data_IF_513624032910
#
_entry.id   IF_513624032910
#
_cell.length_a   1.000
_cell.length_b   1.000
_cell.length_c   1.000
_cell.angle_alpha   90.00
_cell.angle_beta   90.00
_cell.angle_gamma   90.00
#
_symmetry.space_group_name_H-M   'P 1'
#
loop_
_entity.id
_entity.type
_entity.pdbx_description
1 polymer ?
#
# COMPACT_ATOMS: atom_id res chain seq x y z
N UNK A 1 -33.00 16.91 5.04
CA UNK A 1 -32.99 15.56 4.79
C UNK A 1 -31.47 14.92 4.40
N UNK A 2 -30.94 14.31 4.50
CA UNK A 2 -29.81 13.69 4.42
C UNK A 2 -29.89 13.32 2.94
N UNK A 3 -29.06 13.33 1.91
CA UNK A 3 -28.81 12.73 1.03
C UNK A 3 -28.73 11.30 0.28
N UNK A 4 -28.87 10.27 -0.20
CA UNK A 4 -28.96 9.09 -0.22
C UNK A 4 -27.26 8.75 -0.33
N UNK A 5 -26.49 9.58 -0.84
CA UNK A 5 -24.74 9.53 -0.77
C UNK A 5 -24.53 9.80 0.72
N UNK A 6 -25.16 10.68 1.95
CA UNK A 6 -25.22 11.15 2.89
C UNK A 6 -25.31 9.42 3.42
N UNK A 7 -26.29 8.92 3.56
CA UNK A 7 -26.97 7.73 3.76
C UNK A 7 -26.10 6.98 4.00
N UNK A 8 -25.19 6.48 2.86
CA UNK A 8 -24.56 5.02 1.78
C UNK A 8 -23.25 5.50 2.53
N UNK A 9 -22.95 6.91 2.76
CA UNK A 9 -20.98 6.96 4.06
C UNK A 9 -21.62 6.84 5.41
N UNK A 10 -22.60 6.18 5.92
CA UNK A 10 -22.98 6.05 7.30
C UNK A 10 -22.29 4.14 7.68
N UNK A 11 -22.50 3.56 6.72
CA UNK A 11 -22.39 1.93 6.51
C UNK A 11 -20.91 1.34 6.56
N UNK A 12 -20.43 2.38 6.52
CA UNK A 12 -18.55 1.92 6.64
C UNK A 12 -18.22 1.79 8.42
N UNK A 13 -17.55 1.19 9.19
CA UNK A 13 -17.25 1.48 10.63
C UNK A 13 -15.51 1.56 10.57
N UNK A 14 -14.82 2.30 11.08
CA UNK A 14 -13.62 2.50 11.58
C UNK A 14 -13.38 2.23 13.03
N UNK A 15 -12.98 1.31 12.84
CA UNK A 15 -12.41 0.53 14.25
C UNK A 15 -10.37 0.76 14.45
N UNK A 16 -10.47 1.40 15.81
CA UNK A 16 -8.58 1.97 16.31
C UNK A 16 -8.49 1.43 17.67
N UNK A 17 -7.14 0.89 17.89
CA UNK A 17 -6.35 -0.11 18.90
C UNK A 17 -5.53 1.04 19.19
N UNK A 18 -5.40 0.67 20.30
CA UNK A 18 -3.51 1.39 20.92
C UNK A 18 -3.04 0.06 21.47
N UNK A 19 -1.70 -0.07 21.15
CA UNK A 19 -1.19 -1.25 21.13
C UNK A 19 -0.06 -1.90 20.47
N UNK A 20 0.78 -2.74 20.52
CA UNK A 20 1.46 -3.49 19.83
C UNK A 20 0.55 -4.14 18.65
N UNK A 21 0.53 -4.49 17.13
CA UNK A 21 -0.42 -5.03 16.77
C UNK A 21 -0.42 -6.49 16.52
N UNK A 22 0.67 -6.87 17.47
CA UNK A 22 0.81 -8.52 17.96
C UNK A 22 -0.35 -8.97 19.04
N UNK A 23 -0.96 -8.00 19.24
CA UNK A 23 -1.96 -8.44 21.02
C UNK A 23 -3.49 -7.75 20.40
N UNK A 24 -3.66 -7.69 19.23
CA UNK A 24 -5.20 -7.59 18.88
C UNK A 24 -5.42 -8.90 17.93
N UNK A 25 -6.81 -9.18 18.37
CA UNK A 25 -7.78 -10.30 17.54
C UNK A 25 -8.70 -9.38 16.50
N UNK A 26 -8.00 -9.41 14.97
CA UNK A 26 -8.42 -9.04 14.06
C UNK A 26 -9.51 -9.66 13.46
N UNK A 27 -10.61 -9.13 13.13
CA UNK A 27 -11.43 -9.59 11.67
C UNK A 27 -11.00 -9.95 11.15
N UNK A 28 -11.98 -10.78 9.75
CA UNK A 28 -11.49 -11.19 8.80
C UNK A 28 -10.91 -9.83 7.87
N UNK A 29 -9.94 -9.75 7.44
CA UNK A 29 -9.63 -8.25 6.22
C UNK A 29 -9.50 -8.84 4.68
N UNK A 30 -9.71 -8.05 3.91
CA UNK A 30 -9.45 -8.31 2.12
C UNK A 30 -8.32 -7.94 1.80
N UNK A 31 -7.82 -6.74 2.62
CA UNK A 31 -6.63 -6.09 2.45
C UNK A 31 -5.90 -5.49 3.87
N UNK A 32 -4.71 -5.74 3.91
CA UNK A 32 -3.54 -5.06 4.64
C UNK A 32 -2.67 -3.98 3.98
N UNK A 33 -3.02 -2.81 4.20
CA UNK A 33 -2.14 -1.98 3.22
C UNK A 33 -1.53 -1.06 4.46
N UNK A 34 0.06 -1.13 4.72
CA UNK A 34 0.75 -0.87 5.85
C UNK A 34 1.92 -0.16 5.15
N UNK A 35 2.37 0.81 6.43
CA UNK A 35 4.00 0.92 6.14
C UNK A 35 4.45 0.60 7.41
N UNK A 36 4.80 -0.14 7.96
CA UNK A 36 5.55 -0.90 9.05
C UNK A 36 6.42 0.33 9.58
N UNK A 37 6.98 0.68 10.42
CA UNK A 37 8.51 1.58 11.28
C UNK A 37 9.74 0.63 9.96
N UNK A 38 10.24 2.10 9.46
CA UNK A 38 11.59 1.34 9.20
C UNK A 38 12.64 1.12 10.08
N UNK A 39 13.46 0.16 9.48
CA UNK A 39 14.63 0.30 10.53
C UNK A 39 15.79 0.97 11.08
N UNK A 40 15.76 0.88 11.93
CA UNK A 40 16.84 1.77 12.87
C UNK A 40 16.27 3.44 12.65
N UNK A 41 15.57 3.77 12.41
CA UNK A 41 14.34 5.24 11.65
C UNK A 41 13.73 5.66 13.26
N UNK A 42 13.79 6.69 13.39
CA UNK A 42 12.58 7.07 14.42
C UNK A 42 13.08 6.72 15.76
N UNK A 43 14.20 6.38 16.64
CA UNK A 43 14.39 5.39 17.59
C UNK A 43 13.58 5.80 19.06
N UNK A 44 13.42 7.40 18.73
CA UNK A 44 13.19 7.80 19.88
C UNK A 44 11.09 7.76 20.24
N UNK A 45 10.57 7.24 18.52
CA UNK A 45 9.21 7.63 19.02
C UNK A 45 8.71 5.89 18.57
N UNK A 46 9.53 4.97 18.12
CA UNK A 46 9.43 3.34 17.70
C UNK A 46 9.90 2.01 18.67
N UNK A 47 11.17 2.76 19.24
CA UNK A 47 11.91 1.92 20.03
C UNK A 47 13.35 1.10 19.00
N UNK A 48 13.15 1.50 17.33
CA UNK A 48 13.86 1.13 16.35
C UNK A 48 14.66 0.01 16.38
N UNK A 49 13.80 -0.95 15.30
CA UNK A 49 14.38 -2.11 14.99
C UNK A 49 15.53 -2.43 14.14
N UNK A 50 16.67 -2.96 15.08
CA UNK A 50 17.81 -2.97 14.54
C UNK A 50 17.41 -3.87 12.95
N UNK A 51 18.58 -3.41 11.65
CA UNK A 51 18.31 -3.79 10.70
C UNK A 51 18.44 -5.25 10.25
N UNK A 52 19.41 -6.24 11.12
CA UNK A 52 19.65 -7.56 11.11
C UNK A 52 18.64 -8.09 11.65
N UNK A 53 17.68 -7.83 12.69
CA UNK A 53 16.92 -7.90 13.11
C UNK A 53 15.24 -7.96 12.60
N UNK A 54 15.23 -7.14 11.42
CA UNK A 54 14.39 -6.29 10.80
C UNK A 54 13.07 -7.53 10.50
N UNK A 55 13.74 -8.33 9.54
CA UNK A 55 13.25 -9.83 8.70
C UNK A 55 12.73 -10.50 9.58
N UNK A 56 13.24 -10.80 10.89
CA UNK A 56 12.09 -11.79 11.59
C UNK A 56 11.56 -11.01 12.34
N UNK A 57 11.67 -9.94 12.57
CA UNK A 57 10.57 -9.15 13.36
C UNK A 57 9.09 -8.80 12.43
N UNK A 58 9.24 -8.60 11.54
CA UNK A 58 8.12 -8.21 10.52
C UNK A 58 7.24 -9.63 9.75
N UNK A 59 8.41 -10.90 9.85
CA UNK A 59 7.49 -12.67 9.93
C UNK A 59 6.58 -13.05 11.32
N UNK A 60 7.46 -12.52 12.08
CA UNK A 60 6.08 -12.25 13.60
C UNK A 60 4.75 -11.53 12.82
N UNK A 61 5.05 -10.49 12.19
CA UNK A 61 3.50 -10.23 12.79
C UNK A 61 3.06 -10.60 11.47
N UNK A 62 3.80 -10.84 10.11
CA UNK A 62 3.45 -11.37 8.92
C UNK A 62 2.35 -12.89 9.49
N UNK A 63 2.80 -13.51 10.30
CA UNK A 63 1.90 -15.03 10.70
C UNK A 63 0.95 -14.63 11.89
N UNK A 64 0.40 -13.58 11.97
CA UNK A 64 -0.43 -12.80 12.99
C UNK A 64 -1.69 -12.61 11.65
N UNK A 65 -0.76 -11.50 10.78
CA UNK A 65 -1.39 -10.80 9.34
C UNK A 65 -2.12 -12.14 8.62
N UNK A 66 -1.25 -13.40 8.04
CA UNK A 66 -1.75 -14.56 7.68
C UNK A 66 -3.34 -15.01 8.20
N UNK A 67 -3.26 -15.20 9.43
CA UNK A 67 -4.97 -15.58 10.02
C UNK A 67 -5.99 -14.63 9.95
N UNK A 68 -5.41 -13.55 10.04
CA UNK A 68 -6.58 -12.32 9.93
C UNK A 68 -6.94 -12.07 8.07
N UNK A 69 -6.04 -12.66 6.99
CA UNK A 69 -6.11 -12.37 6.19
C UNK A 69 -7.50 -12.88 5.03
N UNK A 70 -8.47 -12.62 4.69
CA UNK A 70 -9.24 -13.64 3.60
C UNK A 70 -8.13 -14.24 2.32
N UNK A 71 -8.65 -15.54 2.20
CA UNK A 71 -7.96 -16.39 1.16
C UNK A 71 -7.48 -15.54 -0.20
N UNK A 72 -8.82 -14.75 -0.48
CA UNK A 72 -8.46 -14.19 -1.70
C UNK A 72 -7.90 -12.88 -1.29
N UNK A 73 -7.29 -12.60 -0.15
CA UNK A 73 -7.16 -11.26 0.53
C UNK A 73 -5.71 -11.05 -0.24
N UNK A 74 -5.13 -9.80 0.14
CA UNK A 74 -3.83 -9.31 -0.12
C UNK A 74 -3.16 -8.21 0.87
N UNK A 75 -1.87 -8.61 0.90
CA UNK A 75 -1.12 -7.68 2.21
C UNK A 75 -0.04 -6.57 1.08
N UNK A 76 -0.17 -5.45 1.58
CA UNK A 76 0.26 -4.68 0.89
C UNK A 76 1.75 -3.50 1.63
N UNK A 77 2.68 -3.90 1.59
CA UNK A 77 3.81 -3.48 2.58
C UNK A 77 4.58 -1.93 1.78
N UNK A 78 4.39 -0.93 2.39
CA UNK A 78 5.25 -0.03 1.62
C UNK A 78 6.64 0.45 2.34
N UNK A 79 7.46 0.24 2.21
CA UNK A 79 8.87 0.09 2.83
C UNK A 79 10.32 0.81 1.69
N UNK A 80 11.14 1.09 2.90
CA UNK A 80 12.11 1.57 2.24
C UNK A 80 13.92 0.88 3.14
N UNK A 81 14.64 0.47 2.16
CA UNK A 81 15.82 0.33 2.55
C UNK A 81 16.67 1.70 3.55
N UNK A 82 17.26 1.16 4.75
CA UNK A 82 18.19 2.41 4.99
C UNK A 82 19.28 2.18 4.97
N UNK A 83 20.00 3.62 5.31
CA UNK A 83 21.66 3.75 5.17
C UNK A 83 22.37 3.69 6.17
N UNK A 84 23.21 2.34 6.20
CA UNK A 84 23.88 2.14 7.22
C UNK A 84 25.67 2.44 7.08
N UNK A 85 26.02 3.30 7.83
CA UNK A 85 27.78 3.84 7.55
C UNK A 85 27.48 3.64 5.80
N UNK A 86 27.35 4.62 4.97
CA UNK A 86 27.12 5.05 3.93
C UNK A 86 26.62 4.13 2.96
N UNK A 87 26.40 2.61 2.66
CA UNK A 87 25.68 1.33 2.55
C UNK A 87 24.48 0.89 2.60
N UNK A 88 23.67 0.67 1.97
CA UNK A 88 22.15 0.21 1.49
C UNK A 88 22.11 -1.16 2.27
N UNK A 89 20.89 -1.41 3.30
CA UNK A 89 21.55 -2.45 3.85
C UNK A 89 20.47 -3.56 3.59
N UNK A 90 20.55 -4.59 3.50
CA UNK A 90 19.66 -5.51 2.32
C UNK A 90 18.36 -5.84 3.33
N UNK A 91 17.78 -5.37 4.50
CA UNK A 91 16.61 -6.09 5.24
C UNK A 91 16.03 -6.52 4.70
N UNK A 92 15.36 -5.16 3.86
CA UNK A 92 14.17 -5.23 2.58
C UNK A 92 14.13 -6.88 2.13
N UNK A 93 15.19 -7.32 1.56
CA UNK A 93 15.36 -8.52 0.82
C UNK A 93 15.16 -9.50 1.41
N UNK A 94 15.83 -9.48 2.65
CA UNK A 94 15.91 -10.46 3.94
C UNK A 94 14.43 -10.72 4.25
N UNK A 95 14.04 -10.09 4.44
CA UNK A 95 12.40 -9.64 4.42
C UNK A 95 11.45 -10.22 3.53
N UNK A 96 11.35 -10.26 2.28
CA UNK A 96 10.86 -10.67 0.97
C UNK A 96 11.12 -12.08 1.29
N UNK A 97 12.51 -12.54 1.11
CA UNK A 97 13.21 -13.61 1.02
C UNK A 97 12.62 -14.36 2.17
N UNK A 98 12.43 -14.30 3.76
CA UNK A 98 11.73 -14.76 4.62
C UNK A 98 10.42 -15.25 4.48
N UNK A 99 9.76 -14.26 4.27
CA UNK A 99 8.02 -14.48 4.02
C UNK A 99 7.99 -15.69 2.99
N UNK A 100 8.23 -15.22 1.53
CA UNK A 100 8.32 -16.38 0.64
C UNK A 100 8.97 -17.77 0.74
N UNK A 101 9.29 -17.78 1.53
CA UNK A 101 10.46 -19.10 1.20
C UNK A 101 9.88 -19.75 2.93
N UNK A 102 9.89 -19.32 3.73
CA UNK A 102 9.47 -19.61 5.24
C UNK A 102 8.18 -20.10 5.61
N UNK A 103 7.49 -18.78 5.06
CA UNK A 103 5.98 -18.27 5.83
C UNK A 103 5.10 -18.18 4.28
N UNK A 104 5.41 -19.03 3.04
CA UNK A 104 4.59 -19.40 2.23
C UNK A 104 3.60 -18.38 1.74
N UNK A 105 3.84 -16.62 1.29
CA UNK A 105 4.01 -15.78 1.20
C UNK A 105 3.64 -15.80 -0.02
N UNK A 106 3.00 -15.47 -0.89
CA UNK A 106 3.39 -15.12 -2.72
C UNK A 106 3.43 -13.72 -2.98
N UNK A 107 5.04 -13.40 -3.55
CA UNK A 107 5.04 -12.19 -3.72
C UNK A 107 4.54 -12.02 -5.18
N UNK A 108 2.74 -11.22 -5.70
CA UNK A 108 2.52 -11.51 -6.78
C UNK A 108 3.65 -10.24 -7.80
N UNK A 109 3.62 -8.84 -6.75
CA UNK A 109 4.34 -7.87 -7.53
C UNK A 109 4.72 -6.68 -6.92
N UNK A 110 6.06 -6.20 -7.08
CA UNK A 110 6.58 -4.71 -6.45
C UNK A 110 6.46 -3.60 -7.23
N UNK A 111 5.67 -2.57 -6.80
CA UNK A 111 5.22 -1.22 -7.28
C UNK A 111 6.14 -0.16 -6.68
N UNK A 112 6.56 0.59 -7.39
CA UNK A 112 7.81 1.98 -6.60
C UNK A 112 6.57 2.97 -7.29
N UNK A 113 6.50 3.78 -5.62
CA UNK A 113 6.22 5.11 -5.50
C UNK A 113 6.96 6.07 -5.38
N UNK A 114 7.39 6.30 -7.03
CA UNK A 114 8.07 7.62 -7.29
C UNK A 114 7.62 8.91 -7.26
N UNK A 115 8.17 9.85 -6.20
CA UNK A 115 7.78 10.80 -5.28
C UNK A 115 8.20 12.00 -6.67
N UNK A 116 7.40 13.00 -6.77
CA UNK A 116 7.39 14.01 -7.81
C UNK A 116 8.64 14.91 -6.84
N UNK A 117 8.57 14.93 -5.93
CA UNK A 117 9.31 16.21 -5.27
C UNK A 117 10.48 15.06 -4.25
N UNK A 118 11.61 15.56 -4.27
CA UNK A 118 12.57 15.19 -2.69
C UNK A 118 13.25 16.12 -2.26
N UNK A 119 13.44 16.24 -0.89
CA UNK A 119 14.39 17.28 -0.61
C UNK A 119 15.89 17.35 -1.06
N UNK A 120 16.27 18.29 -1.69
CA UNK A 120 17.72 18.33 -2.14
C UNK A 120 18.62 18.47 -1.32
N UNK A 121 19.64 17.46 -1.55
CA UNK A 121 20.79 17.31 -0.46
C UNK A 121 21.89 16.31 -1.28
N UNK A 122 23.04 16.39 -1.25
CA UNK A 122 24.46 16.18 -1.52
C UNK A 122 25.32 14.89 -0.53
N UNK A 123 25.30 13.89 -1.60
CA UNK A 123 26.15 12.70 -0.22
C UNK A 123 26.94 12.32 -1.31
N UNK A 124 28.16 12.26 -0.38
CA UNK A 124 29.64 11.58 -1.23
C UNK A 124 29.43 10.61 -2.27
N UNK A 125 28.59 9.52 -1.81
CA UNK A 125 28.44 7.72 -3.01
C UNK A 125 26.95 7.72 -3.55
N UNK A 126 25.95 8.21 -3.20
CA UNK A 126 24.79 7.89 -3.87
C UNK A 126 24.19 9.10 -4.04
N UNK A 127 22.86 9.22 -4.74
CA UNK A 127 22.06 10.50 -5.03
C UNK A 127 21.24 9.85 -4.25
N UNK A 128 19.71 11.45 -4.38
CA UNK A 128 18.96 11.19 -2.95
C UNK A 128 17.49 10.49 -2.92
N UNK A 129 17.31 9.97 -2.78
CA UNK A 129 16.35 8.94 -2.61
C UNK A 129 14.30 9.56 -2.76
N UNK A 130 14.19 9.36 -3.80
CA UNK A 130 13.39 9.60 -4.53
C UNK A 130 12.25 8.83 -4.80
N UNK A 131 12.39 7.54 -4.61
CA UNK A 131 11.12 6.83 -4.20
C UNK A 131 11.02 5.66 -3.40
N UNK A 132 9.99 4.91 -3.33
CA UNK A 132 9.65 3.76 -2.23
C UNK A 132 9.45 2.61 -2.57
N UNK A 133 9.60 1.49 -2.30
CA UNK A 133 8.93 -0.01 -2.78
C UNK A 133 7.76 -0.52 -2.08
N UNK A 134 6.55 -0.84 -2.87
CA UNK A 134 5.34 -1.66 -2.17
C UNK A 134 5.19 -2.41 -3.03
N UNK A 135 5.41 -3.58 -2.05
CA UNK A 135 5.09 -5.12 -2.09
C UNK A 135 4.03 -5.47 -1.95
N UNK A 136 3.42 -7.06 -2.85
CA UNK A 136 2.11 -7.28 -3.39
C UNK A 136 2.37 -8.76 -2.58
N UNK A 137 2.07 -8.89 -1.86
CA UNK A 137 2.01 -10.37 -1.12
C UNK A 137 0.25 -10.87 -1.22
N UNK A 138 -0.10 -12.21 -1.45
CA UNK A 138 -0.94 -13.58 -1.63
C UNK A 138 -0.90 -14.16 -1.03
N UNK A 139 -2.03 -14.96 -0.51
CA UNK A 139 -1.55 -16.55 0.16
C UNK A 139 -2.28 -17.37 -0.85
N UNK A 140 -2.54 -17.18 -1.59
CA UNK A 140 -2.94 -18.12 -3.37
C UNK A 140 -2.64 -17.60 -4.28
N UNK A 141 -2.92 -17.93 -5.49
CA UNK A 141 -3.02 -17.60 -7.11
C UNK A 141 -4.20 -17.14 -7.18
N UNK A 142 -5.09 -17.01 -6.97
CA UNK A 142 -6.45 -16.53 -7.26
C UNK A 142 -6.97 -15.44 -6.41
N UNK A 143 -6.81 -13.89 -6.52
CA UNK A 143 -7.31 -13.06 -5.57
C UNK A 143 -7.71 -11.99 -5.85
N UNK A 144 -8.70 -11.39 -5.38
CA UNK A 144 -9.76 -10.15 -5.72
C UNK A 144 -8.26 -9.10 -6.26
N UNK A 145 -8.98 -8.48 -7.77
CA UNK A 145 -8.05 -7.71 -8.17
C UNK A 145 -8.98 -6.75 -9.22
N UNK A 146 -9.18 -5.65 -8.52
CA UNK A 146 -9.95 -5.10 -9.97
C UNK A 146 -9.35 -4.05 -10.50
N UNK A 147 -9.03 -4.16 -11.34
CA UNK A 147 -8.10 -2.95 -12.73
C UNK A 147 -8.79 -2.41 -12.92
N UNK A 148 -9.97 -2.23 -13.55
CA UNK A 148 -10.92 -1.28 -13.90
C UNK A 148 -10.84 -0.18 -12.80
N UNK A 149 -11.10 -0.51 -11.65
CA UNK A 149 -11.40 0.56 -10.82
C UNK A 149 -10.40 1.52 -10.59
N UNK A 150 -9.01 1.21 -11.18
CA UNK A 150 -7.98 2.04 -11.27
C UNK A 150 -7.15 2.42 -12.77
N UNK A 151 -7.80 2.29 -13.23
CA UNK A 151 -7.43 2.85 -15.07
C UNK A 151 -7.31 4.30 -14.70
N UNK A 152 -6.21 4.97 -15.77
CA UNK A 152 -5.75 6.11 -15.90
C UNK A 152 -6.09 6.88 -17.15
N UNK A 153 -5.99 7.60 -17.56
CA UNK A 153 -6.22 8.44 -18.55
C UNK A 153 -5.12 8.09 -19.30
N UNK A 154 -5.32 7.50 -20.87
CA UNK A 154 -4.24 7.48 -21.74
C UNK A 154 -3.70 8.59 -22.23
N UNK A 155 -2.47 8.50 -21.88
CA UNK A 155 -0.90 9.82 -21.86
C UNK A 155 -0.64 9.86 -23.31
N UNK A 156 -0.25 11.02 -23.66
CA UNK A 156 0.36 11.03 -24.69
C UNK A 156 0.67 10.00 -26.21
N UNK A 157 1.60 9.15 -25.22
CA UNK A 157 1.94 8.08 -26.01
C UNK A 157 0.78 7.30 -26.87
N UNK A 158 -0.12 7.17 -26.26
CA UNK A 158 -1.19 6.32 -26.98
C UNK A 158 -1.68 7.28 -28.54
N UNK A 159 -1.53 8.49 -28.05
CA UNK A 159 -2.24 8.82 -29.16
C UNK A 159 -1.37 9.28 -30.12
N UNK A 160 0.18 9.13 -30.34
CA UNK A 160 0.82 8.72 -31.12
C UNK A 160 1.62 7.49 -31.58
N UNK A 161 1.38 6.40 -30.53
CA UNK A 161 1.62 5.25 -30.68
C UNK A 161 0.38 4.84 -31.67
N UNK A 162 -0.78 4.79 -31.05
CA UNK A 162 -2.07 4.40 -31.78
C UNK A 162 -2.62 4.85 -33.28
N UNK A 163 -1.96 6.04 -33.60
CA UNK A 163 -2.56 7.06 -34.65
C UNK A 163 -1.72 5.79 -35.72
N UNK A 164 -0.65 5.52 -36.07
CA UNK A 164 0.63 4.66 -36.85
C UNK A 164 0.43 3.67 -36.71
N UNK A 165 -0.41 2.34 -36.50
CA UNK A 165 -0.26 1.05 -36.40
C UNK A 165 0.39 0.64 -37.23
N UNK A 166 1.43 0.11 -36.79
CA UNK A 166 2.31 -1.45 -37.89
C UNK A 166 1.30 -2.37 -38.77
N UNK A 167 1.23 -2.94 -39.62
CA UNK A 167 0.78 -4.45 -39.59
C UNK A 167 0.93 -5.25 -38.28
N UNK A 168 2.27 -5.68 -37.86
CA UNK A 168 3.05 -6.00 -36.84
C UNK A 168 2.37 -5.90 -35.32
N UNK A 169 1.57 -4.53 -35.20
CA UNK A 169 1.31 -4.09 -34.22
C UNK A 169 -0.49 -4.60 -33.90
N UNK A 170 -0.95 -4.79 -35.52
CA UNK A 170 -2.57 -5.34 -35.02
C UNK A 170 -2.34 -6.95 -35.42
N UNK A 171 -1.24 -7.41 -35.87
CA UNK A 171 -1.64 -9.06 -36.08
C UNK A 171 -0.67 -9.69 -34.92
N UNK A 172 0.24 -9.30 -34.38
CA UNK A 172 1.45 -10.10 -33.99
C UNK A 172 0.82 -10.60 -32.41
N UNK A 173 0.72 -12.07 -32.92
CA UNK A 173 0.33 -13.01 -31.89
C UNK A 173 1.73 -13.43 -30.34
N UNK A 174 2.57 -13.57 -31.33
CA UNK A 174 4.20 -13.94 -30.23
C UNK A 174 4.95 -12.66 -30.38
N UNK A 175 5.49 -12.78 -29.32
CA UNK A 175 7.23 -11.48 -29.29
C UNK A 175 8.05 -12.07 -29.88
N UNK A 176 9.04 -11.86 -30.98
CA UNK A 176 9.77 -12.13 -31.59
C UNK A 176 10.78 -13.43 -30.78
N UNK A 177 10.98 -12.74 -29.57
CA UNK A 177 11.81 -13.86 -28.70
C UNK A 177 10.94 -14.96 -28.04
N UNK A 178 9.65 -15.17 -28.91
CA UNK A 178 9.07 -16.26 -28.00
C UNK A 178 8.32 -16.06 -26.69
N UNK A 179 8.55 -15.06 -25.87
CA UNK A 179 8.23 -14.84 -24.24
C UNK A 179 6.65 -14.86 -24.15
N UNK A 180 6.06 -14.88 -25.00
CA UNK A 180 4.25 -14.97 -25.03
C UNK A 180 3.50 -13.92 -24.90
N UNK A 181 4.41 -12.87 -25.24
CA UNK A 181 4.01 -11.83 -25.20
C UNK A 181 3.76 -10.83 -26.38
N UNK A 182 2.83 -11.78 -27.24
CA UNK A 182 2.07 -11.27 -28.37
C UNK A 182 1.11 -10.04 -28.04
N UNK A 183 1.54 -8.56 -28.77
CA UNK A 183 0.59 -7.52 -28.29
C UNK A 183 -0.23 -7.35 -29.98
N UNK A 184 -1.22 -7.56 -30.20
CA UNK A 184 -2.12 -6.80 -30.53
C UNK A 184 -2.77 -5.60 -30.15
N UNK A 185 -1.82 -4.80 -30.23
CA UNK A 185 -2.37 -3.06 -29.45
C UNK A 185 -3.49 -2.47 -30.29
N UNK A 186 -3.78 -2.66 -31.32
CA UNK A 186 -5.07 -2.42 -31.81
C UNK A 186 -6.04 -2.12 -31.40
N UNK A 187 -6.62 -3.23 -30.47
CA UNK A 187 -7.59 -2.94 -29.01
C UNK A 187 -7.91 -1.51 -28.04
N UNK A 188 -6.35 -1.31 -27.93
CA UNK A 188 -6.72 -0.05 -27.35
C UNK A 188 -6.81 1.54 -28.51
N UNK A 189 -6.75 1.18 -29.28
CA UNK A 189 -7.01 2.24 -30.18
C UNK A 189 -8.47 2.66 -29.78
N UNK A 190 -8.89 3.92 -29.52
CA UNK A 190 -9.56 4.67 -29.19
C UNK A 190 -10.09 4.46 -27.77
N UNK A 191 -9.47 3.84 -27.31
CA UNK A 191 -9.85 3.82 -25.31
C UNK A 191 -9.26 5.11 -24.67
N UNK A 192 -9.91 5.81 -24.08
CA UNK A 192 -9.27 7.20 -23.32
C UNK A 192 -8.93 6.25 -21.84
N UNK A 193 -8.98 5.12 -21.79
CA UNK A 193 -8.49 4.61 -20.27
C UNK A 193 -7.59 3.44 -20.68
N UNK A 194 -6.33 3.69 -20.10
CA UNK A 194 -5.45 2.75 -19.96
C UNK A 194 -5.45 1.98 -18.40
N UNK A 195 -5.02 0.82 -17.86
CA UNK A 195 -4.21 0.28 -17.04
C UNK A 195 -2.97 0.64 -17.02
N UNK A 196 -2.97 1.31 -15.43
CA UNK A 196 -1.57 1.99 -15.14
C UNK A 196 -0.26 1.11 -14.93
N UNK A 197 0.44 1.97 -14.88
CA UNK A 197 2.11 0.69 -14.41
C UNK A 197 2.71 0.29 -13.29
N UNK A 198 3.04 -0.81 -12.76
CA UNK A 198 3.00 -0.54 -11.60
C UNK A 198 4.38 0.31 -11.08
N UNK A 199 4.79 1.55 -11.36
CA UNK A 199 5.57 2.95 -11.48
C UNK A 199 4.11 3.90 -10.95
N UNK A 200 3.87 3.96 -9.36
CA UNK A 200 2.86 5.03 -9.49
C UNK A 200 3.77 6.26 -8.86
N UNK A 201 3.16 7.33 -9.86
CA UNK A 201 4.39 8.85 -9.71
C UNK A 201 2.93 9.72 -9.13
N UNK A 202 3.56 10.00 -7.56
CA UNK A 202 2.75 11.25 -6.98
C UNK A 202 3.46 12.16 -6.19
N UNK A 203 2.49 12.66 -5.47
CA UNK A 203 3.44 14.25 -4.43
C UNK A 203 3.58 13.30 -3.44
N UNK A 204 4.33 13.16 -2.17
CA UNK A 204 4.77 13.33 -1.16
C UNK A 204 3.74 14.03 -0.11
N UNK A 205 3.76 13.85 1.26
CA UNK A 205 2.96 14.73 2.19
C UNK A 205 3.89 15.78 2.30
N UNK A 206 3.46 17.10 1.97
CA UNK A 206 4.31 17.91 2.12
C UNK A 206 4.19 18.80 3.53
N UNK A 207 3.09 18.95 3.83
CA UNK A 207 2.90 19.15 5.65
C UNK A 207 2.42 18.13 6.44
N UNK A 208 3.45 17.83 6.92
CA UNK A 208 3.25 16.77 7.97
C UNK A 208 2.71 17.43 9.33
N UNK A 209 1.51 18.07 9.87
CA UNK A 209 1.28 18.91 11.15
C UNK A 209 1.45 17.34 12.19
N UNK A 210 2.62 17.09 12.96
CA UNK A 210 2.59 16.74 13.88
C UNK A 210 2.91 14.91 13.58
N UNK A 211 3.26 14.61 12.66
CA UNK A 211 3.44 13.14 12.18
C UNK A 211 4.37 13.40 10.87
N UNK A 212 5.42 12.95 11.10
CA UNK A 212 6.52 13.16 10.13
C UNK A 212 7.38 11.66 9.00
N UNK A 213 5.60 10.74 8.78
CA UNK A 213 5.56 9.46 8.21
C UNK A 213 4.60 8.96 7.09
N UNK A 214 3.54 10.01 7.53
CA UNK A 214 2.36 9.48 6.52
C UNK A 214 2.61 9.38 5.34
N UNK A 215 2.17 8.41 4.64
CA UNK A 215 2.32 8.34 2.83
C UNK A 215 1.26 9.40 2.55
N UNK A 216 0.40 9.89 1.39
CA UNK A 216 -0.15 10.29 1.04
C UNK A 216 -1.32 9.85 1.02
N UNK A 217 -2.85 9.98 0.78
CA UNK A 217 -3.92 9.28 0.82
C UNK A 217 -4.33 8.71 -0.54
N UNK A 218 -3.99 9.07 -1.32
CA UNK A 218 -4.18 8.74 -2.82
C UNK A 218 -3.64 7.29 -3.37
N UNK A 219 -2.19 7.17 -2.61
CA UNK A 219 -1.48 5.94 -2.21
C UNK A 219 -2.22 4.66 -1.92
N UNK A 220 -3.09 4.64 -0.56
CA UNK A 220 -3.83 3.30 0.32
C UNK A 220 -4.97 3.77 -0.80
N UNK A 221 -5.83 4.58 -1.77
CA UNK A 221 -6.62 4.94 -2.39
C UNK A 221 -6.33 3.73 -3.41
N UNK A 222 -5.54 3.67 -4.19
CA UNK A 222 -5.18 3.02 -5.26
C UNK A 222 -5.56 1.43 -4.93
N UNK A 223 -4.58 1.20 -3.82
CA UNK A 223 -4.39 -0.01 -3.55
C UNK A 223 -5.62 -1.02 -2.54
N UNK A 224 -6.48 0.15 -2.10
CA UNK A 224 -7.95 -0.36 -1.74
C UNK A 224 -9.39 -0.54 -2.82
N UNK A 225 -8.97 0.47 -3.99
CA UNK A 225 -9.95 0.37 -5.30
C UNK A 225 -9.48 -0.78 -5.76
N UNK A 226 -8.58 -0.78 -5.76
CA UNK A 226 -7.31 -2.55 -6.70
C UNK A 226 -7.87 -3.64 -6.16
N UNK A 227 -7.64 -3.88 -4.63
CA UNK A 227 -7.90 -4.92 -4.17
C UNK A 227 -9.00 -5.39 -3.06
N UNK A 228 -10.13 -4.69 -3.29
CA UNK A 228 -11.35 -4.80 -2.68
C UNK A 228 -12.44 -4.39 -2.52
N UNK A 229 -13.96 -4.62 -2.40
CA UNK A 229 -14.89 -4.48 -2.77
C UNK A 229 -15.58 -3.39 -2.03
N UNK A 230 -16.56 -2.23 -1.84
CA UNK A 230 -17.74 -1.58 -0.88
C UNK A 230 -17.62 -2.74 -0.02
N UNK A 231 -18.00 -2.56 0.79
CA UNK A 231 -17.99 -2.93 2.29
C UNK A 231 -17.16 -4.38 3.06
N UNK A 232 -15.94 -4.09 2.03
CA UNK A 232 -14.79 -5.06 2.26
C UNK A 232 -14.05 -4.24 3.69
N UNK A 233 -13.60 -4.94 4.38
CA UNK A 233 -12.46 -4.25 5.53
C UNK A 233 -11.13 -4.12 5.40
N UNK A 234 -10.57 -3.01 5.44
CA UNK A 234 -8.93 -2.72 5.41
C UNK A 234 -8.30 -2.78 6.62
N UNK A 235 -7.17 -3.66 6.88
CA UNK A 235 -6.15 -3.62 8.13
C UNK A 235 -4.92 -2.69 8.14
N UNK A 236 -4.92 -2.03 8.56
CA UNK A 236 -3.26 -1.07 8.93
C UNK A 236 -2.52 -1.09 10.22
N UNK A 237 -1.93 -2.50 10.41
CA UNK A 237 -1.52 -2.81 11.78
C UNK A 237 -0.02 -1.53 12.47
N UNK A 238 0.01 -0.52 11.61
CA UNK A 238 0.94 0.24 11.81
C UNK A 238 0.56 1.93 11.22
N UNK A 239 -1.22 2.06 11.60
CA UNK A 239 -2.00 2.87 11.23
C UNK A 239 -1.27 3.95 11.15
N UNK A 240 -0.42 5.07 12.13
CA UNK A 240 0.27 5.86 12.42
C UNK A 240 -1.13 7.18 12.57
N UNK A 241 -0.99 7.94 12.07
CA UNK A 241 -2.20 8.93 11.72
C UNK A 241 -3.32 8.83 11.15
N UNK A 242 -3.80 7.41 10.70
CA UNK A 242 -4.93 7.01 10.38
C UNK A 242 -5.62 6.83 9.12
N UNK A 243 -4.34 7.35 7.98
CA UNK A 243 -4.59 7.92 6.72
C UNK A 243 -5.21 6.91 5.71
N UNK A 244 -4.87 5.52 6.20
CA UNK A 244 -5.57 4.11 5.44
C UNK A 244 -6.99 4.24 5.80
N UNK A 245 -7.42 4.57 7.13
CA UNK A 245 -8.82 4.84 7.52
C UNK A 245 -9.88 5.23 6.79
N UNK A 246 -8.96 7.03 6.61
CA UNK A 246 -9.88 7.86 6.12
C UNK A 246 -9.91 7.19 4.76
N UNK A 247 -9.06 6.67 3.78
CA UNK A 247 -9.15 6.44 2.59
C UNK A 247 -9.86 5.10 2.24
N UNK A 248 -10.31 3.66 3.57
CA UNK A 248 -10.94 3.01 3.20
C UNK A 248 -12.70 3.79 3.56
N UNK A 249 -12.80 4.51 4.03
CA UNK A 249 -14.01 5.22 4.87
C UNK A 249 -14.19 5.88 3.19
N UNK A 250 -13.69 6.81 2.92
CA UNK A 250 -14.18 7.80 1.68
C UNK A 250 -14.39 6.59 0.29
N UNK A 251 -13.64 5.52 0.22
CA UNK A 251 -14.44 4.59 -0.33
C UNK A 251 -15.37 3.53 -0.17
N UNK A 252 -15.89 3.86 1.40
CA UNK A 252 -17.22 2.68 1.84
C UNK A 252 -16.41 1.33 1.88
N UNK A 253 -15.19 1.41 2.48
CA UNK A 253 -14.83 0.30 3.57
C UNK A 253 -14.69 0.27 4.85
N UNK A 254 -14.57 -0.96 5.43
CA UNK A 254 -14.43 -0.90 6.74
C UNK A 254 -12.93 -0.55 7.32
N UNK A 255 -12.35 0.08 8.11
CA UNK A 255 -11.22 -0.19 8.55
C UNK A 255 -11.33 0.05 9.93
N UNK A 256 -9.89 -0.81 10.04
CA UNK A 256 -9.41 -1.28 11.44
C UNK A 256 -7.83 -0.87 11.31
N UNK A 257 -7.23 0.38 12.37
CA UNK A 257 -5.80 0.62 12.73
C UNK A 257 -5.56 0.41 14.20
N UNK A 258 -4.07 -0.08 14.40
CA UNK A 258 -3.99 -0.31 15.70
C UNK A 258 -2.27 0.90 15.27
N UNK A 259 -2.31 1.28 15.93
CA UNK A 259 -0.40 1.78 16.85
C UNK A 259 -0.35 1.88 17.93
N UNK A 260 1.07 1.28 17.73
CA UNK A 260 1.61 1.31 19.44
C UNK A 260 2.43 3.22 19.85
N UNK A 261 2.27 3.61 18.85
CA UNK A 261 2.57 5.14 19.58
C UNK A 261 1.47 5.81 20.57
N UNK A 262 1.30 5.92 21.50
CA UNK A 262 0.49 7.36 22.05
C UNK A 262 0.11 8.55 21.19
N UNK A 263 1.16 9.30 20.89
CA UNK A 263 0.94 10.08 19.66
C UNK A 263 0.28 10.62 18.45
N UNK A 264 0.62 9.27 18.05
CA UNK A 264 -0.04 8.54 16.31
C UNK A 264 -1.78 8.02 16.74
N UNK A 265 -1.45 7.13 18.09
CA UNK A 265 -2.84 6.95 18.41
C UNK A 265 -3.94 8.32 18.49
N UNK A 266 -3.35 9.39 19.21
CA UNK A 266 -3.94 10.35 19.02
C UNK A 266 -4.08 10.98 18.32
N UNK A 267 -3.93 10.85 17.09
CA UNK A 267 -3.70 12.02 16.02
C UNK A 267 -4.95 11.03 15.32
N UNK A 268 -4.77 10.22 15.08
CA UNK A 268 -5.53 8.82 14.52
C UNK A 268 -6.92 9.37 14.93
N UNK A 269 -7.46 9.36 16.29
CA UNK A 269 -8.47 9.33 16.78
C UNK A 269 -9.37 10.56 16.05
N UNK A 270 -8.12 11.52 16.32
CA UNK A 270 -8.74 13.30 15.82
C UNK A 270 -9.00 12.96 14.46
N UNK A 271 -7.82 13.10 13.70
CA UNK A 271 -8.53 13.16 12.45
C UNK A 271 -9.74 12.83 12.14
N UNK A 272 -10.16 11.31 12.14
CA UNK A 272 -11.42 10.53 12.36
C UNK A 272 -12.35 11.54 12.50
N UNK A 273 -12.42 11.92 14.00
CA UNK A 273 -13.08 12.56 14.94
C UNK A 273 -13.46 13.94 14.01
N UNK A 274 -12.43 14.68 13.29
CA UNK A 274 -12.73 16.02 12.40
C UNK A 274 -13.50 15.46 11.18
N UNK A 275 -13.16 14.43 10.75
CA UNK A 275 -13.83 13.88 9.36
C UNK A 275 -15.16 13.31 9.57
N UNK A 276 -15.97 13.59 10.67
CA UNK A 276 -17.50 13.16 11.14
C UNK A 276 -17.15 11.74 11.41
N UNK A 277 -16.03 11.06 11.68
CA UNK A 277 -16.54 9.72 12.23
C UNK A 277 -16.13 9.31 13.70
N UNK A 278 -16.59 8.54 14.29
CA UNK A 278 -17.04 8.22 15.64
C UNK A 278 -16.45 6.68 15.32
N UNK A 279 -14.93 7.01 15.60
CA UNK A 279 -14.31 5.30 15.44
C UNK A 279 -14.79 4.15 16.21
N UNK A 280 -14.73 3.20 16.07
CA UNK A 280 -15.00 2.11 17.14
C UNK A 280 -14.04 1.75 17.71
N UNK A 281 -13.59 0.68 19.00
CA UNK A 281 -12.32 0.60 19.39
C UNK A 281 -12.40 -0.78 19.89
N UNK A 282 -10.76 -1.13 19.55
CA UNK A 282 -10.71 -2.86 19.59
C UNK A 282 -9.59 -2.63 21.17
N UNK A 283 -9.50 -3.37 21.65
CA UNK A 283 -8.74 -3.51 22.37
C UNK A 283 -7.51 -4.98 22.22
N UNK A 284 -6.12 -4.29 23.02
CA UNK A 284 -5.36 -6.11 23.09
C UNK A 284 -6.02 -6.49 24.29
N UNK A 285 -5.74 -8.17 23.69
CA UNK A 285 -5.69 -8.99 24.52
C UNK A 285 -4.51 -9.12 26.17
N UNK A 286 -4.61 -9.66 26.90
CA UNK A 286 -4.25 -9.93 27.96
C UNK A 286 -2.67 -10.33 28.17
#
# INVERSE_FOLDING_TARGET
MATAADQEKELSTQTIGYGDALNFDYPTVQLIMTSPPYANQRKKTYGGIHPDKYAEWIAEHAEKFWDSLADTGSMVINIKENVVDGTRHPYVYDMVNLLTRDQEWRLVDEYIWAKTTAAPGKWPNRFRDQWERIYHFTKQKHFTMNQDAVMVPAGDWAKSRLKNLSENDKTRRESATGSGVGRNISKWKNRPMVYPSNVLTGAPVTRNVGHSAAFPQWLPEFFIKLFTNPGDTVLDPFAGSGTTLLAARDLQRNGVGVDNNPESYKIMRQRLTDAGIHPAHIYPYA
#
